data_IF_755627427280
#
_entry.id   IF_755627427280
#
_cell.length_a   1.000
_cell.length_b   1.000
_cell.length_c   1.000
_cell.angle_alpha   90.00
_cell.angle_beta   90.00
_cell.angle_gamma   90.00
#
_symmetry.space_group_name_H-M   'P 1'
#
loop_
_entity.id
_entity.type
_entity.pdbx_description
1 polymer ?
#
# COMPACT_ATOMS: atom_id res chain seq x y z
N UNK A 1 -2.01 -1.81 -26.85
CA UNK A 1 -3.64 -2.59 -25.96
C UNK A 1 -3.40 -3.70 -25.46
N UNK A 2 -2.40 -4.46 -26.35
CA UNK A 2 -2.31 -5.78 -25.60
C UNK A 2 -0.76 -6.07 -24.66
N UNK A 3 -0.64 -4.90 -24.25
CA UNK A 3 0.70 -5.00 -23.00
C UNK A 3 -0.23 -4.83 -21.75
N UNK A 4 -1.41 -3.86 -21.40
CA UNK A 4 -1.48 -3.38 -20.22
C UNK A 4 -2.66 -5.07 -19.49
N UNK A 5 -2.43 -5.83 -20.37
CA UNK A 5 -3.31 -7.20 -19.91
C UNK A 5 -2.69 -7.78 -19.47
N UNK A 6 -1.69 -8.00 -19.44
CA UNK A 6 -0.37 -9.02 -19.55
C UNK A 6 0.32 -8.67 -17.58
N UNK A 7 -0.17 -7.88 -17.00
CA UNK A 7 0.72 -6.96 -15.89
C UNK A 7 -0.11 -8.07 -14.86
N UNK A 8 -1.54 -8.89 -14.46
CA UNK A 8 -2.15 -9.45 -13.89
C UNK A 8 -1.80 -10.78 -13.52
N UNK A 9 -0.64 -11.22 -14.17
CA UNK A 9 0.14 -12.52 -13.86
C UNK A 9 0.71 -12.74 -12.95
N UNK A 10 1.28 -11.38 -12.15
CA UNK A 10 2.31 -11.05 -11.24
C UNK A 10 1.92 -10.92 -9.91
N UNK A 11 0.52 -10.35 -9.47
CA UNK A 11 0.26 -10.31 -8.01
C UNK A 11 -1.08 -11.29 -7.64
N UNK A 12 -1.19 -12.10 -7.01
CA UNK A 12 -1.90 -12.88 -6.47
C UNK A 12 -3.34 -11.91 -6.22
N UNK A 13 -4.27 -12.73 -6.91
CA UNK A 13 -6.03 -11.95 -7.28
C UNK A 13 -6.52 -12.57 -5.82
N UNK A 14 -6.65 -11.23 -4.81
CA UNK A 14 -6.85 -11.34 -3.51
C UNK A 14 -8.46 -10.75 -3.70
N UNK A 15 -9.48 -11.19 -3.33
CA UNK A 15 -10.90 -11.04 -3.58
C UNK A 15 -11.11 -10.52 -2.53
N UNK A 16 -10.59 -9.97 -0.78
CA UNK A 16 -11.26 -9.44 -0.21
C UNK A 16 -10.22 -8.35 -0.03
N UNK A 17 -9.29 -8.27 -1.11
CA UNK A 17 -8.46 -6.70 -1.31
C UNK A 17 -8.60 -6.07 -2.96
N UNK A 18 -9.67 -6.07 -3.57
CA UNK A 18 -9.93 -5.38 -4.53
C UNK A 18 -8.86 -4.69 -5.43
N UNK A 19 -8.68 -4.62 -6.36
CA UNK A 19 -7.91 -3.49 -7.26
C UNK A 19 -6.50 -3.10 -6.43
N UNK A 20 -6.01 -4.66 -6.68
CA UNK A 20 -4.84 -4.77 -5.86
C UNK A 20 -3.87 -5.08 -7.41
N UNK A 21 -2.79 -4.37 -7.37
CA UNK A 21 -1.77 -4.37 -8.73
C UNK A 21 -0.36 -3.58 -8.54
N UNK A 22 0.55 -3.89 -8.97
CA UNK A 22 1.71 -3.38 -9.19
C UNK A 22 1.23 -1.71 -10.51
N UNK A 23 2.11 -0.68 -8.95
CA UNK A 23 1.87 0.48 -9.76
C UNK A 23 2.67 0.56 -11.02
N UNK A 24 3.80 -0.01 -10.96
CA UNK A 24 4.69 -0.20 -12.55
C UNK A 24 5.26 -1.66 -12.77
N UNK A 25 4.34 -1.90 -14.30
CA UNK A 25 5.04 -3.12 -14.51
C UNK A 25 5.74 -2.33 -15.91
N UNK A 26 7.19 -2.14 -16.55
CA UNK A 26 7.81 -1.51 -17.18
C UNK A 26 7.15 -2.77 -18.42
N UNK A 27 6.63 -1.95 -19.18
CA UNK A 27 6.46 -2.78 -20.65
C UNK A 27 6.93 -1.38 -22.12
N UNK A 28 7.78 -2.18 -22.68
CA UNK A 28 7.90 -1.63 -24.20
C UNK A 28 9.46 -1.45 -24.68
N UNK A 29 10.36 -1.50 -24.08
CA UNK A 29 11.81 -2.27 -24.83
C UNK A 29 11.55 -4.02 -24.43
N UNK A 30 11.83 -4.31 -26.20
CA UNK A 30 12.14 -5.74 -26.27
C UNK A 30 13.18 -6.39 -25.05
N UNK A 31 13.81 -5.74 -25.08
CA UNK A 31 15.29 -6.79 -24.03
C UNK A 31 14.57 -7.06 -23.21
N UNK A 32 13.58 -7.15 -22.11
CA UNK A 32 13.77 -7.56 -20.42
C UNK A 32 12.00 -7.90 -20.22
N UNK A 33 11.44 -8.51 -21.30
CA UNK A 33 10.42 -9.39 -21.33
C UNK A 33 10.75 -10.38 -20.52
N UNK A 34 11.82 -10.74 -19.42
CA UNK A 34 12.05 -11.84 -19.25
C UNK A 34 12.85 -12.03 -17.61
N UNK A 35 12.26 -11.12 -17.04
CA UNK A 35 12.77 -10.69 -15.69
C UNK A 35 11.37 -10.66 -15.03
N UNK A 36 10.80 -11.17 -14.88
CA UNK A 36 9.18 -10.91 -14.19
C UNK A 36 9.14 -12.09 -13.26
N UNK A 37 10.28 -12.50 -12.22
CA UNK A 37 9.66 -12.55 -10.68
C UNK A 37 10.45 -12.00 -9.59
N UNK A 38 8.93 -11.67 -8.98
CA UNK A 38 9.70 -11.35 -7.57
C UNK A 38 10.03 -9.83 -7.29
N UNK A 39 8.85 -8.58 -6.38
CA UNK A 39 9.18 -7.55 -5.99
C UNK A 39 9.12 -6.76 -7.19
N UNK A 40 8.11 -5.80 -6.87
CA UNK A 40 7.65 -4.08 -7.25
C UNK A 40 8.01 -3.40 -6.28
N UNK A 41 8.44 -2.63 -6.24
CA UNK A 41 8.43 -1.24 -5.04
C UNK A 41 7.76 -0.54 -4.59
N UNK A 42 6.28 -0.71 -5.31
CA UNK A 42 5.12 -0.08 -5.19
C UNK A 42 4.37 -0.73 -5.57
N UNK A 43 2.81 -1.47 -4.88
CA UNK A 43 1.78 -1.79 -5.16
C UNK A 43 0.72 -0.80 -4.59
N UNK A 44 -0.28 -1.00 -5.43
CA UNK A 44 -1.60 -0.09 -5.28
C UNK A 44 -2.80 -0.97 -5.10
N UNK A 45 -4.01 -0.42 -3.88
CA UNK A 45 -5.14 -1.08 -3.65
C UNK A 45 -5.97 -0.56 -2.92
N UNK A 46 -7.65 -1.25 -2.87
CA UNK A 46 -8.29 -0.49 -2.09
C UNK A 46 -7.97 -0.73 -0.33
N UNK A 47 -8.56 -1.01 0.62
CA UNK A 47 -8.45 -0.36 1.59
C UNK A 47 -7.93 -2.15 1.88
N UNK A 48 -6.57 -2.50 2.77
CA UNK A 48 -6.41 -3.93 2.93
C UNK A 48 -6.96 -4.33 4.24
N UNK A 49 -7.71 -3.75 5.11
CA UNK A 49 -8.03 -4.17 6.35
C UNK A 49 -9.07 -5.15 6.22
N UNK A 50 -9.62 -5.17 5.02
CA UNK A 50 -10.89 -6.44 5.24
C UNK A 50 -9.99 -7.66 4.69
N UNK A 51 -8.72 -7.63 4.41
CA UNK A 51 -7.85 -9.31 4.00
C UNK A 51 -8.04 -10.43 5.10
N UNK A 52 -8.61 -11.28 4.76
CA UNK A 52 -9.09 -12.62 4.95
C UNK A 52 -7.91 -13.60 5.36
N UNK A 53 -8.36 -14.30 6.57
CA UNK A 53 -6.92 -15.15 7.02
C UNK A 53 -6.64 -16.17 5.70
N UNK A 54 -6.81 -16.38 5.02
CA UNK A 54 -7.52 -17.33 3.70
C UNK A 54 -6.11 -16.66 3.04
N UNK A 55 -6.18 -15.47 2.89
CA UNK A 55 -5.63 -15.05 1.82
C UNK A 55 -4.29 -14.16 2.76
N UNK A 56 -4.25 -14.06 3.86
CA UNK A 56 -2.81 -13.26 4.21
C UNK A 56 -1.58 -14.13 3.70
N UNK A 57 -1.59 -14.88 3.85
CA UNK A 57 -0.33 -15.70 3.43
C UNK A 57 0.52 -15.34 1.70
N UNK A 58 -0.57 -15.27 0.79
CA UNK A 58 -0.78 -14.44 -0.43
C UNK A 58 -0.18 -13.04 -0.49
N UNK A 59 -0.77 -12.81 0.70
CA UNK A 59 -0.38 -11.34 0.85
C UNK A 59 1.18 -10.59 1.23
N UNK A 60 1.25 -11.84 2.39
CA UNK A 60 2.77 -11.62 3.35
C UNK A 60 3.63 -12.44 1.95
N UNK A 61 3.51 -12.88 0.90
CA UNK A 61 4.31 -12.92 -0.43
C UNK A 61 5.04 -11.60 -0.87
N UNK A 62 3.97 -11.11 -1.03
CA UNK A 62 4.13 -9.45 -1.97
C UNK A 62 5.18 -8.80 -0.90
N UNK A 63 6.10 -9.23 0.45
CA UNK A 63 6.86 -8.42 1.02
C UNK A 63 6.69 -7.16 1.59
N UNK A 64 5.56 -6.60 1.43
CA UNK A 64 5.13 -5.39 1.73
C UNK A 64 5.64 -5.09 2.90
N UNK A 65 7.06 -4.07 3.38
CA UNK A 65 7.23 -3.32 4.24
C UNK A 65 6.59 -1.97 4.90
N UNK A 66 5.78 -1.27 4.12
CA UNK A 66 5.26 -0.06 4.46
C UNK A 66 3.64 -0.34 3.67
N UNK A 67 2.67 0.07 4.54
CA UNK A 67 1.58 0.84 3.65
C UNK A 67 1.04 1.99 4.47
N UNK A 68 0.77 2.80 3.03
CA UNK A 68 0.39 3.91 3.30
C UNK A 68 -0.47 4.47 2.56
N UNK A 69 -1.65 4.48 4.02
CA UNK A 69 -3.28 4.51 3.63
C UNK A 69 -3.44 6.48 3.66
N UNK A 70 -3.86 6.54 2.40
CA UNK A 70 -4.89 7.65 2.29
C UNK A 70 -6.28 8.19 2.85
N UNK A 71 -6.77 7.21 4.28
CA UNK A 71 -7.61 7.82 4.82
C UNK A 71 -7.54 7.90 6.00
N UNK A 72 -8.21 9.12 6.74
CA UNK A 72 -8.21 9.26 8.06
C UNK A 72 -8.32 8.47 9.19
N UNK A 73 -7.44 8.42 10.22
CA UNK A 73 -7.87 7.84 10.94
C UNK A 73 -9.23 7.22 11.61
N UNK A 74 -10.56 7.72 11.65
CA UNK A 74 -11.41 7.74 11.59
C UNK A 74 -12.57 7.03 10.34
N UNK A 75 -11.59 7.28 9.23
CA UNK A 75 -12.74 6.54 8.39
C UNK A 75 -11.40 5.16 8.88
N UNK A 76 -10.56 4.54 8.24
CA UNK A 76 -9.41 3.44 9.81
C UNK A 76 -10.21 2.41 10.41
N UNK A 77 -10.28 3.55 11.58
CA UNK A 77 -10.79 2.72 12.80
C UNK A 77 -12.39 2.15 13.23
N UNK A 78 -12.93 3.27 11.99
CA UNK A 78 -14.92 2.71 11.59
C UNK A 78 -14.65 1.90 10.97
N UNK A 79 -13.76 0.87 10.02
CA UNK A 79 -13.98 -0.14 9.53
C UNK A 79 -14.86 -1.25 9.87
N UNK A 80 -15.13 -1.85 8.97
CA UNK A 80 -15.64 -3.62 9.35
C UNK A 80 -15.21 -4.88 8.89
N UNK A 81 -13.93 -4.78 8.68
CA UNK A 81 -12.86 -5.65 8.49
C UNK A 81 -12.21 -5.98 9.69
N UNK A 82 -11.47 -7.48 9.00
CA UNK A 82 -10.56 -7.83 10.20
C UNK A 82 -9.67 -7.26 10.83
N UNK A 83 -9.24 -6.48 10.12
CA UNK A 83 -7.68 -5.58 10.62
C UNK A 83 -6.69 -6.37 10.80
N UNK A 84 -6.40 -7.99 10.09
CA UNK A 84 -5.26 -8.42 10.20
C UNK A 84 -3.96 -8.26 10.57
N UNK A 85 -3.63 -7.25 9.48
CA UNK A 85 -2.41 -6.38 9.76
C UNK A 85 -2.04 -5.37 10.82
N UNK A 86 -3.04 -5.39 11.36
CA UNK A 86 -2.65 -4.73 12.54
C UNK A 86 -1.74 -5.48 13.49
N UNK A 87 -1.61 -6.75 13.37
CA UNK A 87 -0.81 -7.64 14.17
C UNK A 87 0.69 -7.29 13.90
N UNK A 88 0.86 -7.01 12.40
CA UNK A 88 1.76 -7.14 12.21
C UNK A 88 2.70 -5.37 11.46
N UNK A 89 1.52 -4.68 11.57
CA UNK A 89 2.34 -3.29 11.56
C UNK A 89 1.81 -2.45 12.47
N UNK A 90 3.11 -1.77 12.66
CA UNK A 90 2.88 -0.30 13.54
C UNK A 90 2.25 0.64 12.99
N UNK A 91 0.92 1.18 13.82
CA UNK A 91 0.31 2.09 13.39
C UNK A 91 0.66 3.43 13.48
N UNK A 92 0.93 4.50 12.69
CA UNK A 92 1.06 5.74 12.57
C UNK A 92 0.06 6.96 12.06
N UNK A 93 0.36 7.60 12.62
CA UNK A 93 -0.79 8.70 11.92
C UNK A 93 0.08 9.83 11.96
N UNK A 94 0.28 10.30 10.54
CA UNK A 94 1.04 11.49 9.96
C UNK A 94 0.36 12.42 10.26
N UNK A 95 1.03 13.82 10.37
CA UNK A 95 1.38 14.90 11.18
C UNK A 95 1.39 15.95 9.41
N UNK A 96 0.22 15.97 9.29
CA UNK A 96 -0.07 16.80 7.96
C UNK A 96 0.12 18.61 8.45
N UNK A 97 1.28 19.20 7.38
CA UNK A 97 1.58 20.25 7.99
C UNK A 97 0.18 21.61 7.27
N UNK A 98 -0.29 22.69 8.09
CA UNK A 98 -1.38 23.22 7.85
C UNK A 98 -1.29 24.24 6.64
N UNK A 99 0.26 24.84 6.41
CA UNK A 99 0.80 24.82 4.92
C UNK A 99 1.64 24.07 4.48
N UNK A 100 2.15 24.15 2.91
CA UNK A 100 3.23 23.35 2.11
C UNK A 100 4.35 22.89 3.04
N UNK A 101 4.82 22.06 2.63
CA UNK A 101 6.34 21.61 3.08
C UNK A 101 6.88 22.63 2.53
N UNK A 102 8.70 22.62 3.28
CA UNK A 102 9.54 23.08 2.53
C UNK A 102 10.05 21.76 1.92
N UNK A 103 10.98 22.36 1.21
CA UNK A 103 11.61 21.52 0.15
C UNK A 103 12.92 20.71 1.28
N UNK A 104 12.92 19.22 1.52
CA UNK A 104 13.88 18.44 2.52
C UNK A 104 13.11 18.80 3.84
N UNK A 105 12.28 18.89 4.17
CA UNK A 105 11.64 19.14 5.50
C UNK A 105 10.64 17.20 5.63
N UNK A 106 11.27 17.17 6.88
CA UNK A 106 10.79 15.18 7.17
C UNK A 106 9.52 15.17 7.37
N UNK A 107 8.54 14.51 6.97
CA UNK A 107 7.49 14.00 7.39
C UNK A 107 7.15 13.48 8.63
N UNK A 108 6.52 14.19 9.66
CA UNK A 108 5.99 13.66 11.16
C UNK A 108 5.00 13.10 11.75
N UNK A 109 5.08 11.87 12.35
CA UNK A 109 4.29 10.81 12.88
C UNK A 109 4.17 10.90 14.61
N UNK A 110 3.17 10.51 14.77
CA UNK A 110 2.29 9.99 15.67
C UNK A 110 1.74 8.47 15.93
N UNK A 111 2.65 7.48 16.98
CA UNK A 111 2.21 6.46 16.74
C UNK A 111 0.54 6.15 17.70
N UNK A 112 0.01 5.17 17.05
CA UNK A 112 -1.67 5.15 17.59
C UNK A 112 -1.31 4.16 18.21
N UNK A 113 -1.60 3.89 18.99
CA UNK A 113 -1.70 2.85 20.41
C UNK A 113 -3.34 2.31 20.22
N UNK A 114 -3.74 1.20 19.54
CA UNK A 114 -5.24 0.71 19.26
C UNK A 114 -5.47 -0.02 20.84
N UNK A 115 -6.67 0.53 20.96
CA UNK A 115 -7.40 0.06 22.64
C UNK A 115 -7.69 -1.62 22.72
N UNK A 116 -7.22 -1.97 21.31
CA UNK A 116 -7.95 -3.75 20.81
C UNK A 116 -6.93 -4.40 22.09
N UNK A 117 -5.35 -3.96 22.40
CA UNK A 117 -4.33 -4.54 22.95
C UNK A 117 -4.54 -4.90 24.53
N UNK A 118 -6.01 -4.27 25.10
CA UNK A 118 -6.34 -4.64 26.69
C UNK A 118 -7.08 -5.62 26.67
N UNK A 119 -7.28 -6.67 25.41
CA UNK A 119 -7.74 -8.18 25.55
C UNK A 119 -7.01 -8.97 25.36
N UNK A 120 -5.88 -9.18 25.76
CA UNK A 120 -4.99 -10.62 26.04
C UNK A 120 -4.15 -10.13 27.63
N UNK A 121 -5.09 -9.94 28.67
CA UNK A 121 -4.29 -10.35 30.12
C UNK A 121 -5.67 -10.98 30.84
N UNK A 122 -6.63 -11.74 30.32
CA UNK A 122 -7.48 -12.16 30.90
C UNK A 122 -7.53 -13.69 31.45
N UNK A 123 -6.51 -13.84 32.50
CA UNK A 123 -5.97 -15.28 33.39
C UNK A 123 -7.47 -16.41 33.38
N UNK A 124 -7.62 -17.07 32.21
CA UNK A 124 -8.25 -18.51 32.33
C UNK A 124 -7.65 -19.34 31.00
N UNK A 125 -6.56 -19.81 31.55
CA UNK A 125 -5.64 -20.81 30.87
C UNK A 125 -4.46 -20.94 31.86
N UNK A 126 -4.79 -21.04 33.11
CA UNK A 126 -4.01 -21.90 34.06
C UNK A 126 -4.89 -22.79 34.53
N UNK A 127 -5.10 -23.99 34.30
CA UNK A 127 -5.26 -25.07 34.61
C UNK A 127 -5.09 -26.52 33.94
N UNK A 128 -3.53 -26.27 33.63
CA UNK A 128 -3.26 -27.88 32.72
C UNK A 128 -1.67 -28.16 33.70
N UNK A 129 -1.28 -28.29 34.92
CA UNK A 129 0.17 -28.73 35.05
C UNK A 129 -0.06 -28.15 36.33
N UNK A 130 -0.02 -29.49 37.43
CA UNK A 130 -0.08 -29.34 38.46
C UNK A 130 1.66 -29.54 38.82
N UNK A 131 1.82 -29.68 39.56
CA UNK A 131 2.60 -30.21 40.83
C UNK A 131 4.26 -30.67 40.36
N UNK A 132 4.95 -29.93 41.19
CA UNK A 132 6.10 -30.41 42.00
C UNK A 132 7.21 -29.13 42.53
N UNK A 133 6.76 -29.16 43.99
CA UNK A 133 7.68 -27.64 44.22
C UNK A 133 9.19 -29.74 45.05
N UNK A 134 10.18 -29.07 44.81
CA UNK A 134 11.53 -29.26 45.39
C UNK A 134 12.59 -28.18 45.22
N UNK A 135 12.82 -27.86 46.91
CA UNK A 135 13.57 -26.76 47.14
C UNK A 135 15.34 -27.79 46.47
N UNK A 136 15.98 -26.37 45.87
CA UNK A 136 17.47 -26.24 46.85
C UNK A 136 18.20 -25.36 45.87
N UNK A 137 18.86 -24.12 46.69
CA UNK A 137 19.92 -22.77 46.69
C UNK A 137 20.58 -22.95 45.26
N UNK A 138 21.51 -21.77 44.77
CA UNK A 138 22.69 -21.85 44.55
C UNK A 138 23.11 -20.85 43.14
N UNK A 139 23.67 -19.44 43.22
CA UNK A 139 24.47 -18.94 41.97
C UNK A 139 25.14 -19.57 40.74
N UNK A 140 24.40 -18.90 39.95
CA UNK A 140 25.61 -18.84 38.53
C UNK A 140 25.08 -17.16 38.30
N UNK A 141 26.27 -16.42 37.26
CA UNK A 141 25.50 -15.20 36.69
C UNK A 141 25.32 -15.76 35.13
N UNK A 142 24.30 -14.88 35.28
CA UNK A 142 23.63 -15.06 33.58
C UNK A 142 24.76 -14.29 32.33
N UNK A 143 25.16 -15.03 31.10
CA UNK A 143 25.73 -14.77 29.87
C UNK A 143 25.27 -13.78 29.34
N UNK A 144 25.92 -12.78 29.07
CA UNK A 144 25.50 -11.65 28.87
C UNK A 144 24.36 -11.75 27.10
N UNK A 145 23.60 -11.43 26.74
CA UNK A 145 22.47 -11.04 25.57
C UNK A 145 23.23 -10.82 24.71
N UNK A 146 23.47 -12.00 23.56
CA UNK A 146 23.48 -11.57 22.39
C UNK A 146 22.84 -10.20 21.54
N UNK A 147 23.01 -9.72 21.21
CA UNK A 147 21.95 -8.17 20.81
C UNK A 147 21.62 -9.58 19.27
N UNK A 148 20.20 -9.53 19.56
CA UNK A 148 19.39 -10.25 18.42
C UNK A 148 18.95 -8.99 17.19
N UNK A 149 19.78 -9.41 15.85
CA UNK A 149 19.76 -8.58 14.67
C UNK A 149 18.31 -7.67 14.57
N UNK A 150 18.61 -6.34 13.76
CA UNK A 150 17.37 -5.55 14.37
C UNK A 150 16.48 -6.15 13.25
N UNK A 151 15.05 -6.41 13.77
CA UNK A 151 13.84 -6.75 13.26
C UNK A 151 13.37 -5.53 12.65
N UNK A 152 13.53 -5.45 11.42
CA UNK A 152 12.78 -4.60 10.52
C UNK A 152 11.24 -4.44 10.78
N UNK A 153 10.85 -2.75 11.26
CA UNK A 153 9.84 -2.35 12.00
C UNK A 153 8.77 -2.52 10.39
N UNK A 154 7.55 -3.23 9.88
CA UNK A 154 6.80 -3.13 9.37
C UNK A 154 5.72 -1.81 9.76
N UNK A 155 5.49 -0.98 8.71
CA UNK A 155 4.97 0.63 8.97
C UNK A 155 3.89 0.72 8.43
N UNK A 156 2.79 1.79 9.42
CA UNK A 156 1.24 1.38 8.51
C UNK A 156 0.84 2.96 8.74
N UNK A 157 1.02 3.77 7.85
CA UNK A 157 0.52 5.20 7.84
C UNK A 157 -0.61 5.38 7.69
N UNK A 158 -1.02 6.49 8.16
CA UNK A 158 -2.61 6.82 8.09
C UNK A 158 -2.41 8.95 7.79
N UNK A 159 -2.77 9.38 6.55
CA UNK A 159 -2.37 9.98 5.57
C UNK A 159 -4.17 10.96 5.35
N UNK A 160 -4.54 11.78 6.66
CA UNK A 160 -6.01 12.64 6.11
C UNK A 160 -5.42 13.17 4.79
N UNK A 161 -5.99 12.86 3.80
CA UNK A 161 -6.87 13.77 2.57
C UNK A 161 -7.56 14.58 3.03
N UNK A 162 -8.85 14.22 3.43
CA UNK A 162 -9.74 15.29 3.35
C UNK A 162 -9.77 15.87 5.05
N UNK A 163 -9.21 16.79 5.25
CA UNK A 163 -8.98 17.56 6.58
C UNK A 163 -10.15 18.46 6.19
N UNK A 164 -10.65 18.98 7.66
CA UNK A 164 -11.51 20.04 7.85
C UNK A 164 -10.81 21.60 6.76
N UNK A 165 -9.59 21.62 6.41
CA UNK A 165 -8.96 22.90 5.35
C UNK A 165 -9.91 22.50 3.64
N UNK A 166 -9.70 21.02 3.81
CA UNK A 166 -10.30 20.68 2.26
C UNK A 166 -11.70 21.01 2.08
N UNK A 167 -12.71 20.72 3.23
CA UNK A 167 -14.15 20.24 3.73
C UNK A 167 -14.47 22.01 3.60
N UNK A 168 -13.62 22.83 4.31
CA UNK A 168 -14.09 24.26 4.43
C UNK A 168 -14.14 25.09 3.05
N UNK A 169 -13.09 24.45 2.52
CA UNK A 169 -12.41 25.44 1.26
C UNK A 169 -13.49 25.44 0.01
N UNK A 170 -14.00 24.04 -0.07
CA UNK A 170 -15.16 23.10 -1.09
C UNK A 170 -16.73 23.68 -0.57
N UNK A 171 -16.55 24.02 0.69
CA UNK A 171 -17.53 24.35 1.22
C UNK A 171 -18.12 25.85 1.20
N UNK A 172 -17.19 26.37 1.22
CA UNK A 172 -17.29 28.04 1.11
C UNK A 172 -17.71 28.60 -0.30
N UNK A 173 -17.71 27.74 -1.21
CA UNK A 173 -17.44 28.13 -2.71
C UNK A 173 -19.60 27.78 -3.15
N UNK A 174 -20.05 27.31 -1.89
CA UNK A 174 -21.28 27.45 -2.01
C UNK A 174 -22.32 28.44 -1.74
N UNK A 175 -23.18 28.83 -2.79
CA UNK A 175 -23.91 30.05 -2.12
C UNK A 175 -24.53 29.79 -0.84
N UNK A 176 -24.59 31.17 0.00
CA UNK A 176 -24.68 32.07 1.61
C UNK A 176 -26.07 30.79 1.90
N UNK A 177 -27.31 30.54 0.89
CA UNK A 177 -28.30 30.39 1.94
C UNK A 177 -28.09 28.58 1.83
N UNK A 178 -27.21 27.85 0.81
CA UNK A 178 -26.68 26.62 1.03
C UNK A 178 -25.70 26.60 2.11
N UNK A 179 -24.65 27.34 2.51
CA UNK A 179 -23.69 27.59 3.48
C UNK A 179 -24.68 27.53 4.61
N UNK A 180 -25.92 28.42 4.89
CA UNK A 180 -26.61 28.60 6.05
C UNK A 180 -27.04 27.12 6.44
N UNK A 181 -27.42 26.50 5.22
CA UNK A 181 -28.51 24.96 5.75
C UNK A 181 -27.06 24.03 5.64
N UNK A 182 -26.18 23.87 5.02
CA UNK A 182 -25.17 23.24 5.89
C UNK A 182 -24.92 22.66 7.00
N UNK A 183 -24.46 24.41 7.46
CA UNK A 183 -24.44 24.50 8.87
C UNK A 183 -25.48 24.21 10.09
N UNK A 184 -26.48 24.40 9.49
CA UNK A 184 -27.84 23.91 10.29
C UNK A 184 -27.89 21.58 9.80
N UNK A 185 -27.25 21.78 8.76
CA UNK A 185 -27.65 19.64 9.01
C UNK A 185 -25.78 19.62 9.85
N UNK A 186 -24.97 20.26 10.13
CA UNK A 186 -23.82 20.23 10.81
C UNK A 186 -24.18 20.26 12.30
N UNK A 187 -25.02 21.44 12.68
CA UNK A 187 -25.23 21.33 13.95
C UNK A 187 -25.93 20.33 14.66
N UNK A 188 -26.97 19.98 13.81
CA UNK A 188 -27.78 19.02 13.89
C UNK A 188 -27.32 17.38 13.82
N UNK A 189 -26.04 17.17 13.15
CA UNK A 189 -25.86 15.86 13.36
C UNK A 189 -24.61 15.89 14.39
N UNK A 190 -24.12 17.25 15.13
CA UNK A 190 -23.62 17.28 16.54
C UNK A 190 -24.67 17.14 17.65
N UNK A 191 -25.67 17.60 17.60
CA UNK A 191 -26.90 17.49 18.62
C UNK A 191 -27.44 16.58 19.09
N UNK A 192 -27.54 15.45 17.90
CA UNK A 192 -27.73 13.93 17.41
C UNK A 192 -26.48 13.00 17.73
N UNK A 193 -25.29 13.59 17.55
CA UNK A 193 -24.38 12.67 17.74
C UNK A 193 -24.77 11.49 16.88
N UNK A 194 -24.56 12.11 15.36
CA UNK A 194 -25.12 11.80 14.13
C UNK A 194 -23.89 10.95 13.50
N UNK A 195 -22.53 11.49 13.95
CA UNK A 195 -21.06 11.42 12.78
C UNK A 195 -20.80 11.98 11.88
N UNK A 196 -21.87 13.16 11.74
CA UNK A 196 -21.40 13.94 10.28
C UNK A 196 -22.62 13.61 9.22
N UNK A 197 -23.29 12.18 9.47
CA UNK A 197 -23.58 11.50 8.21
C UNK A 197 -25.11 12.75 7.10
N UNK A 198 -25.61 13.58 7.89
CA UNK A 198 -26.61 14.16 7.61
C UNK A 198 -25.94 15.52 6.50
N UNK A 199 -24.91 15.80 7.36
CA UNK A 199 -23.89 17.03 6.78
C UNK A 199 -23.08 16.57 5.58
N UNK A 200 -22.83 15.45 5.65
CA UNK A 200 -21.85 14.54 5.07
C UNK A 200 -22.58 14.14 3.48
N UNK A 201 -23.79 13.75 3.24
CA UNK A 201 -24.95 13.91 2.38
C UNK A 201 -25.39 15.13 1.58
N UNK A 202 -25.27 16.08 2.60
CA UNK A 202 -25.35 17.86 2.32
C UNK A 202 -24.35 17.68 1.15
N UNK A 203 -22.89 17.83 1.84
CA UNK A 203 -21.75 18.57 1.11
C UNK A 203 -21.45 17.63 -0.17
N UNK A 204 -21.45 16.39 0.10
CA UNK A 204 -21.89 15.62 -1.08
C UNK A 204 -22.34 15.72 -2.61
N UNK A 205 -24.29 16.17 -2.08
CA UNK A 205 -25.24 16.09 -2.87
C UNK A 205 -24.75 17.68 -3.53
N UNK A 206 -24.25 18.89 -3.05
CA UNK A 206 -24.57 20.40 -2.99
C UNK A 206 -23.68 20.66 -3.44
N UNK A 207 -22.27 19.86 -2.89
CA UNK A 207 -20.60 20.61 -3.31
C UNK A 207 -20.04 20.06 -4.89
N UNK A 208 -19.91 18.80 -4.05
CA UNK A 208 -19.35 17.50 -5.15
C UNK A 208 -19.68 16.99 -6.23
N UNK A 209 -21.08 17.24 -6.53
CA UNK A 209 -22.15 16.80 -7.69
C UNK A 209 -22.30 17.44 -8.54
N UNK A 210 -22.09 19.17 -8.20
CA UNK A 210 -22.34 20.19 -9.35
C UNK A 210 -20.91 20.23 -9.81
N UNK A 211 -19.60 20.01 -9.24
CA UNK A 211 -18.23 20.24 -10.15
C UNK A 211 -17.80 18.36 -10.31
N UNK A 212 -18.64 17.69 -10.43
CA UNK A 212 -18.23 16.24 -10.69
C UNK A 212 -17.32 15.48 -10.62
N UNK A 213 -16.87 14.63 -11.21
CA UNK A 213 -15.50 13.72 -10.71
C UNK A 213 -14.33 14.68 -10.71
N UNK A 214 -13.76 14.92 -11.65
CA UNK A 214 -12.80 16.45 -12.55
C UNK A 214 -12.43 17.35 -11.40
N UNK A 215 -13.85 17.69 -11.01
CA UNK A 215 -13.82 18.81 -9.87
C UNK A 215 -13.45 18.57 -9.15
N UNK A 216 -13.71 17.13 -8.21
CA UNK A 216 -13.29 16.39 -7.07
C UNK A 216 -11.92 16.29 -7.05
N UNK A 217 -11.22 15.98 -8.35
CA UNK A 217 -9.85 15.73 -8.53
C UNK A 217 -9.27 17.08 -8.18
N UNK A 218 -9.38 18.06 -8.79
CA UNK A 218 -8.52 19.57 -9.09
C UNK A 218 -8.83 20.39 -7.45
N UNK A 219 -10.16 19.62 -6.62
CA UNK A 219 -10.27 20.02 -5.30
C UNK A 219 -8.81 19.21 -4.57
N UNK A 220 -8.98 17.80 -4.78
CA UNK A 220 -7.52 17.16 -3.86
C UNK A 220 -6.51 18.22 -4.22
N UNK A 221 -5.86 18.28 -5.80
CA UNK A 221 -4.79 18.59 -5.70
C UNK A 221 -4.33 20.41 -5.02
N UNK A 222 -5.62 20.64 -4.69
CA UNK A 222 -5.89 22.05 -4.49
C UNK A 222 -5.78 22.00 -3.21
N UNK A 223 -6.46 21.49 -2.62
CA UNK A 223 -6.97 20.70 -0.78
C UNK A 223 -6.19 20.21 -0.23
N UNK A 224 -5.05 19.35 -0.82
CA UNK A 224 -5.29 18.22 -0.13
C UNK A 224 -3.06 17.97 -0.25
N UNK A 225 -2.58 19.33 -0.89
CA UNK A 225 -1.82 19.79 -1.04
C UNK A 225 -0.56 18.83 -0.05
N UNK A 226 -0.53 19.43 1.13
CA UNK A 226 0.49 18.97 2.56
C UNK A 226 0.32 17.58 2.52
N UNK A 227 -0.87 16.55 2.39
CA UNK A 227 -1.08 15.68 2.71
C UNK A 227 -0.90 14.44 1.34
N UNK A 228 -0.31 15.02 -0.09
CA UNK A 228 0.02 14.54 -1.21
C UNK A 228 1.56 14.87 -1.04
N UNK A 229 2.25 15.90 -0.47
CA UNK A 229 3.52 16.02 -0.56
C UNK A 229 3.98 14.97 0.43
N UNK A 230 3.31 14.39 1.53
CA UNK A 230 3.44 13.72 2.71
C UNK A 230 3.42 12.38 2.29
N UNK A 231 2.78 11.84 1.48
CA UNK A 231 2.66 10.38 0.63
C UNK A 231 4.17 10.44 -0.15
N UNK A 232 4.23 11.30 -1.20
CA UNK A 232 5.44 11.08 -1.94
C UNK A 232 6.74 10.73 -1.04
N UNK A 233 6.73 11.86 0.00
CA UNK A 233 7.97 11.98 0.61
C UNK A 233 8.10 10.43 1.38
N UNK A 234 6.87 9.86 2.21
CA UNK A 234 7.41 8.69 2.70
C UNK A 234 7.16 7.24 1.63
N UNK A 235 6.96 7.89 0.54
CA UNK A 235 7.34 6.91 -1.06
C UNK A 235 9.07 7.12 -1.30
N UNK A 236 9.61 7.85 -1.23
CA UNK A 236 11.01 8.22 -1.45
C UNK A 236 12.13 8.05 -0.68
N UNK A 237 11.63 7.59 0.87
CA UNK A 237 11.98 6.19 1.30
C UNK A 237 12.32 4.94 0.83
N UNK A 238 13.61 4.45 1.10
CA UNK A 238 13.80 2.86 0.80
C UNK A 238 13.53 2.51 1.54
N UNK A 239 13.73 3.02 3.11
CA UNK A 239 13.21 1.66 4.31
C UNK A 239 12.10 1.57 4.14
N UNK A 240 10.94 2.07 3.25
CA UNK A 240 9.38 2.14 3.01
C UNK A 240 9.15 1.22 1.86
N UNK A 241 9.93 0.71 1.26
CA UNK A 241 10.04 -0.21 -0.07
C UNK A 241 10.15 -1.30 0.23
N UNK A 242 9.53 -2.89 -0.32
CA UNK A 242 8.03 -2.45 -0.56
C UNK A 242 7.22 -1.81 0.27
N UNK A 243 6.34 -1.01 -0.71
CA UNK A 243 5.19 0.11 -0.03
C UNK A 243 3.90 -0.22 -0.74
N UNK A 244 2.69 -0.30 0.29
CA UNK A 244 1.17 -0.58 -0.57
C UNK A 244 0.56 0.68 -0.40
N UNK A 245 0.50 1.59 -1.10
CA UNK A 245 -0.63 2.84 -1.35
C UNK A 245 -2.10 2.36 -1.32
N UNK A 246 -3.05 2.97 -0.53
CA UNK A 246 -4.58 2.27 -0.72
C UNK A 246 -4.89 3.79 -0.09
N UNK A 247 -6.38 3.67 -0.38
CA UNK A 247 -7.57 4.40 0.14
C UNK A 247 -8.34 3.22 0.30
N UNK A 248 -9.65 4.21 0.32
CA UNK A 248 -10.91 3.41 0.71
C UNK A 248 -10.99 2.16 -0.69
N UNK A 249 -11.18 2.76 -2.10
CA UNK A 249 -11.32 1.64 -3.16
C UNK A 249 -10.34 1.88 -3.82
N UNK A 250 -9.26 2.22 -3.49
CA UNK A 250 -7.83 2.36 -3.94
C UNK A 250 -7.85 3.27 -5.38
N UNK A 251 -8.40 4.07 -5.62
CA UNK A 251 -9.23 4.72 -6.91
C UNK A 251 -8.64 6.20 -6.57
N UNK A 252 -9.18 6.98 -6.22
CA UNK A 252 -9.08 8.27 -5.95
C UNK A 252 -7.86 8.91 -5.53
N UNK A 253 -7.70 9.02 -4.17
CA UNK A 253 -6.49 9.56 -3.63
C UNK A 253 -5.04 8.40 -4.20
N UNK A 254 -5.47 7.48 -3.80
CA UNK A 254 -4.26 6.81 -4.44
C UNK A 254 -4.51 6.40 -5.82
N UNK A 255 -5.24 7.25 -6.89
CA UNK A 255 -4.57 7.10 -8.58
C UNK A 255 -4.54 8.75 -8.73
N UNK A 256 -4.43 9.89 -7.81
CA UNK A 256 -3.73 10.58 -7.64
C UNK A 256 -2.29 10.63 -7.48
N UNK A 257 -1.85 10.17 -6.26
CA UNK A 257 -0.58 9.83 -6.19
C UNK A 257 0.06 9.26 -6.56
N UNK A 258 -0.43 8.22 -7.20
CA UNK A 258 0.04 7.24 -8.27
C UNK A 258 0.52 7.69 -9.66
N UNK A 259 -0.45 8.77 -10.17
CA UNK A 259 -0.25 9.95 -10.99
C UNK A 259 1.34 10.51 -11.17
N UNK A 260 1.42 11.13 -9.97
CA UNK A 260 2.68 11.86 -9.73
C UNK A 260 3.66 11.52 -9.22
N UNK A 261 3.53 9.99 -8.96
CA UNK A 261 4.59 8.63 -8.97
C UNK A 261 5.22 8.60 -10.42
N UNK A 262 4.37 8.21 -10.96
CA UNK A 262 4.23 7.65 -12.48
C UNK A 262 5.48 8.84 -13.25
N UNK A 263 4.71 10.25 -12.97
CA UNK A 263 5.27 11.24 -13.41
C UNK A 263 7.18 11.46 -13.15
N UNK A 264 7.33 11.17 -11.79
CA UNK A 264 8.60 11.26 -11.63
C UNK A 264 9.69 9.98 -12.41
N UNK A 265 8.43 9.09 -12.78
CA UNK A 265 9.22 7.66 -13.30
C UNK A 265 9.44 8.08 -14.59
N UNK A 266 8.77 9.08 -15.56
CA UNK A 266 9.37 9.77 -16.71
C UNK A 266 7.85 8.97 -17.70
N UNK A 267 6.84 8.36 -17.07
CA UNK A 267 6.20 8.10 -17.86
C UNK A 267 5.18 8.96 -18.97
N UNK A 268 4.81 8.86 -20.36
CA UNK A 268 3.96 9.75 -20.60
C UNK A 268 2.42 9.81 -20.08
N UNK A 269 1.92 10.80 -20.10
CA UNK A 269 0.67 11.92 -19.69
C UNK A 269 -0.43 10.55 -20.14
N UNK A 270 -0.62 9.91 -21.31
CA UNK A 270 -1.39 9.02 -21.53
C UNK A 270 -1.12 7.87 -20.82
N UNK A 271 0.13 7.02 -20.93
CA UNK A 271 0.46 5.60 -19.87
C UNK A 271 -0.44 6.62 -18.31
N UNK A 272 -0.09 7.18 -17.58
CA UNK A 272 -0.68 7.59 -16.08
C UNK A 272 -2.46 7.41 -16.72
N UNK A 273 -2.73 8.11 -17.49
CA UNK A 273 -4.10 7.96 -17.57
C UNK A 273 -4.87 6.83 -17.76
N UNK A 274 -4.23 5.50 -18.49
CA UNK A 274 -4.71 4.45 -19.08
C UNK A 274 -4.71 3.71 -17.68
N UNK A 275 -2.92 3.86 -16.88
CA UNK A 275 -2.90 2.78 -15.47
C UNK A 275 -4.24 3.29 -14.41
N UNK A 276 -4.76 4.71 -14.46
CA UNK A 276 -5.50 4.90 -13.43
C UNK A 276 -6.78 4.39 -14.13
N UNK A 277 -7.19 3.66 -15.63
CA UNK A 277 -8.22 3.71 -15.65
C UNK A 277 -8.62 2.40 -15.03
N UNK A 278 -7.91 1.59 -15.23
CA UNK A 278 -7.31 -0.09 -15.16
C UNK A 278 -7.94 -0.16 -13.59
N UNK A 279 -8.42 1.00 -12.54
CA UNK A 279 -9.21 1.14 -11.44
C UNK A 279 -10.75 0.38 -12.05
N UNK A 280 -10.95 0.72 -12.93
CA UNK A 280 -12.46 0.46 -13.31
C UNK A 280 -12.58 -0.93 -13.26
N UNK A 281 -11.53 -1.85 -13.81
CA UNK A 281 -11.86 -3.20 -14.11
C UNK A 281 -11.01 -3.91 -12.59
N UNK A 282 -10.53 -3.19 -11.84
CA UNK A 282 -10.00 -3.75 -10.56
C UNK A 282 -10.81 -3.38 -9.41
N UNK A 283 -12.19 -2.58 -10.19
CA UNK A 283 -13.04 -2.86 -9.04
C UNK A 283 -14.44 -3.39 -9.70
N UNK A 284 -14.24 -3.99 -10.79
CA UNK A 284 -15.45 -4.81 -10.92
C UNK A 284 -16.46 -5.83 -10.62
N UNK A 285 -15.43 -6.58 -9.43
CA UNK A 285 -15.96 -7.72 -8.93
C UNK A 285 -16.50 -7.26 -7.60
N UNK A 286 -16.30 -5.91 -7.21
CA UNK A 286 -17.26 -4.95 -5.40
C UNK A 286 -18.28 -3.90 -6.48
N UNK A 287 -18.40 -3.76 -7.76
CA UNK A 287 -18.79 -2.68 -8.33
C UNK A 287 -20.24 -1.90 -7.16
N UNK A 288 -20.88 -3.24 -6.84
CA UNK A 288 -22.22 -3.25 -6.00
C UNK A 288 -21.43 -2.48 -4.89
N UNK A 289 -20.71 -2.83 -4.33
CA UNK A 289 -20.01 -2.05 -2.73
C UNK A 289 -19.49 -0.88 -3.00
N UNK A 290 -19.04 -0.65 -4.16
CA UNK A 290 -18.53 0.81 -4.64
C UNK A 290 -19.74 1.83 -4.88
N UNK A 291 -20.37 0.90 -5.34
CA UNK A 291 -22.45 1.95 -5.74
C UNK A 291 -22.98 2.13 -4.56
N UNK A 292 -23.22 1.07 -3.54
CA UNK A 292 -23.32 1.14 -2.19
C UNK A 292 -22.86 2.49 -1.58
N UNK A 293 -21.18 2.34 -1.25
CA UNK A 293 -20.40 3.29 -0.60
C UNK A 293 -20.28 4.64 -1.26
N UNK A 294 -20.71 4.90 -2.25
CA UNK A 294 -20.59 6.11 -3.17
C UNK A 294 -22.29 6.90 -3.33
N UNK A 295 -22.26 6.18 -3.83
CA UNK A 295 -23.96 6.80 -4.44
C UNK A 295 -25.45 6.85 -3.31
N UNK A 296 -25.48 5.01 -3.14
CA UNK A 296 -26.91 4.67 -1.96
C UNK A 296 -26.08 5.89 -0.45
N UNK A 297 -24.98 5.77 -0.10
CA UNK A 297 -24.76 6.45 1.73
C UNK A 297 -24.31 7.79 1.34
N UNK A 298 -23.78 8.16 0.39
CA UNK A 298 -23.27 9.85 0.39
C UNK A 298 -24.34 10.88 -0.51
N UNK A 299 -24.84 9.71 -1.66
CA UNK A 299 -25.89 10.54 -2.83
C UNK A 299 -25.00 11.18 -3.51
N UNK A 300 -23.39 11.06 -3.66
CA UNK A 300 -23.29 11.31 -5.15
C UNK A 300 -24.03 10.60 -6.23
N UNK A 301 -23.52 11.26 -7.44
CA UNK A 301 -23.86 10.83 -9.05
C UNK A 301 -22.98 9.27 -8.90
N UNK A 302 -23.57 8.72 -10.17
CA UNK A 302 -22.82 7.51 -10.36
C UNK A 302 -21.64 7.56 -11.56
N UNK A 303 -21.17 8.85 -12.13
CA UNK A 303 -19.98 8.99 -12.41
C UNK A 303 -18.94 8.86 -11.32
N UNK A 304 -19.08 9.28 -10.15
CA UNK A 304 -18.15 8.79 -9.13
C UNK A 304 -17.55 7.13 -8.30
N UNK A 305 -18.57 6.48 -9.05
CA UNK A 305 -18.21 5.31 -9.40
C UNK A 305 -17.31 4.58 -10.36
N UNK A 306 -16.57 5.40 -11.53
CA UNK A 306 -16.17 5.74 -12.63
C UNK A 306 -14.68 5.82 -12.19
N UNK A 307 -13.88 5.25 -13.33
CA UNK A 307 -12.43 5.30 -13.44
C UNK A 307 -11.69 6.13 -15.17
N UNK A 308 -12.84 6.86 -15.37
CA UNK A 308 -12.20 7.15 -16.83
C UNK A 308 -11.23 8.16 -16.48
N UNK A 309 -10.22 7.55 -17.85
CA UNK A 309 -8.59 7.71 -18.09
C UNK A 309 -8.58 9.54 -17.96
N UNK A 310 -9.93 9.72 -19.60
CA UNK A 310 -10.06 11.47 -19.73
C UNK A 310 -10.30 12.37 -18.41
N UNK A 311 -10.46 11.87 -17.04
CA UNK A 311 -10.61 12.51 -16.04
C UNK A 311 -9.54 13.02 -15.61
N UNK A 312 -8.58 11.77 -15.87
CA UNK A 312 -6.73 12.23 -14.98
C UNK A 312 -6.09 12.96 -16.23
N UNK A 313 -6.48 12.53 -17.46
CA UNK A 313 -5.43 13.30 -18.77
C UNK A 313 -5.96 14.91 -18.43
N UNK A 314 -7.49 15.34 -17.78
CA UNK A 314 -7.75 16.77 -17.54
C UNK A 314 -7.30 16.99 -16.55
N UNK A 315 -7.22 16.07 -15.63
CA UNK A 315 -6.80 16.89 -14.36
C UNK A 315 -4.94 16.92 -14.31
N UNK A 316 -4.61 16.20 -15.22
CA UNK A 316 -2.74 16.64 -15.31
C UNK A 316 -2.87 17.51 -16.30
N UNK A 317 -3.62 17.83 -17.77
CA UNK A 317 -3.14 19.27 -18.13
C UNK A 317 -3.66 20.57 -17.31
N UNK A 318 -4.87 20.37 -16.37
CA UNK A 318 -4.96 21.91 -15.20
C UNK A 318 -4.06 21.70 -14.52
N UNK A 319 -2.75 20.94 -14.21
CA UNK A 319 -1.86 20.95 -13.02
C UNK A 319 -0.73 21.51 -13.88
N UNK A 320 -0.43 21.09 -15.13
CA UNK A 320 0.72 21.35 -16.37
C UNK A 320 0.08 22.83 -16.59
N UNK A 321 -1.31 23.52 -16.81
CA UNK A 321 -1.68 24.63 -16.98
C UNK A 321 -1.43 25.57 -16.25
N UNK A 322 -1.73 25.48 -14.37
CA UNK A 322 -1.48 26.45 -13.23
C UNK A 322 -0.05 26.23 -12.84
N UNK A 323 0.56 25.30 -13.01
CA UNK A 323 2.02 25.13 -12.38
C UNK A 323 3.12 25.08 -13.32
N UNK A 324 2.59 25.22 -15.05
CA UNK A 324 3.77 25.18 -15.72
C UNK A 324 4.28 23.68 -16.02
N UNK A 325 4.23 22.87 -15.12
CA UNK A 325 3.95 21.02 -15.16
C UNK A 325 3.60 20.39 -13.98
N UNK A 326 3.59 19.70 -14.08
CA UNK A 326 3.74 18.42 -12.84
C UNK A 326 4.75 18.35 -11.77
N UNK A 327 5.94 18.47 -12.08
CA UNK A 327 6.79 18.57 -11.48
C UNK A 327 6.84 20.14 -10.96
N UNK A 328 6.47 21.31 -11.50
CA UNK A 328 6.22 22.13 -10.85
C UNK A 328 5.07 22.23 -9.70
N UNK A 329 4.07 21.55 -9.89
CA UNK A 329 3.00 21.19 -8.55
C UNK A 329 3.91 20.80 -7.22
N UNK A 330 4.41 19.68 -8.31
CA UNK A 330 5.63 18.88 -6.92
C UNK A 330 6.34 20.23 -6.26
N UNK A 331 6.87 20.56 -7.11
CA UNK A 331 7.71 21.73 -6.29
C UNK A 331 7.19 22.51 -5.38
N UNK A 332 5.78 23.13 -5.74
CA UNK A 332 4.83 24.07 -5.55
C UNK A 332 4.08 23.39 -3.82
N UNK A 333 4.11 21.70 -3.68
CA UNK A 333 4.00 22.05 -2.80
C UNK A 333 5.13 20.76 -1.75
N UNK A 334 6.27 21.56 -1.87
CA UNK A 334 7.16 21.17 -1.64
C UNK A 334 8.05 19.55 -1.61
N UNK A 335 7.97 18.94 -2.66
CA UNK A 335 8.33 18.07 -2.86
C UNK A 335 8.92 18.29 -4.19
N UNK A 336 10.27 19.16 -3.95
CA UNK A 336 11.74 19.69 -4.43
C UNK A 336 12.46 18.79 -5.75
N UNK A 337 12.92 19.02 -6.75
CA UNK A 337 13.13 18.21 -7.58
C UNK A 337 14.05 17.11 -6.98
N UNK A 338 15.03 17.49 -6.03
CA UNK A 338 15.95 16.63 -5.74
C UNK A 338 15.25 15.52 -5.14
N UNK A 339 14.26 15.38 -4.08
CA UNK A 339 13.27 14.36 -3.84
C UNK A 339 12.54 13.77 -4.88
N UNK A 340 12.34 14.43 -5.85
CA UNK A 340 11.49 13.82 -7.55
C UNK A 340 12.77 13.06 -7.54
N UNK A 341 13.34 13.38 -7.68
CA UNK A 341 14.93 12.07 -8.39
C UNK A 341 15.84 11.22 -7.77
N UNK A 342 15.72 11.46 -6.28
CA UNK A 342 15.58 10.19 -5.50
C UNK A 342 14.54 9.26 -5.23
N UNK A 343 13.42 9.67 -5.54
CA UNK A 343 12.16 8.70 -5.64
C UNK A 343 12.50 7.58 -6.92
N UNK A 344 12.48 8.71 -8.02
CA UNK A 344 12.85 7.96 -9.05
C UNK A 344 13.73 6.50 -8.91
N UNK A 345 14.91 7.09 -8.19
CA UNK A 345 16.14 6.53 -8.16
C UNK A 345 16.26 5.40 -7.27
N UNK A 346 15.42 5.52 -5.96
CA UNK A 346 14.75 4.51 -4.81
C UNK A 346 14.04 3.66 -5.87
N UNK A 347 13.06 3.83 -6.23
CA UNK A 347 12.33 2.89 -7.25
C UNK A 347 12.73 2.16 -8.49
N UNK A 348 13.17 2.74 -8.93
CA UNK A 348 14.24 2.04 -10.14
C UNK A 348 15.28 0.86 -9.48
N UNK A 349 16.20 1.05 -8.69
CA UNK A 349 16.94 0.80 -7.99
C UNK A 349 16.76 -0.62 -7.14
N UNK A 350 15.12 -0.20 -6.82
CA UNK A 350 14.58 -1.46 -6.26
C UNK A 350 14.24 -2.96 -7.50
N UNK A 351 13.86 -2.21 -8.91
CA UNK A 351 13.69 -2.88 -9.49
C UNK A 351 15.26 -4.00 -10.22
N UNK A 352 15.88 -3.35 -9.71
CA UNK A 352 17.45 -3.80 -10.77
C UNK A 352 17.75 -4.46 -9.25
N UNK A 353 17.73 -4.58 -8.20
CA UNK A 353 18.60 -5.10 -7.08
C UNK A 353 17.69 -6.54 -6.71
N UNK A 354 16.43 -6.56 -7.25
CA UNK A 354 15.08 -7.60 -7.75
C UNK A 354 15.94 -8.68 -8.80
N UNK A 355 16.54 -7.93 -9.56
CA UNK A 355 16.83 -8.66 -11.04
C UNK A 355 18.45 -9.01 -10.85
N UNK A 356 18.89 -9.01 -10.03
CA UNK A 356 20.22 -9.41 -9.83
C UNK A 356 20.47 -10.65 -8.94
N UNK A 357 19.35 -10.86 -7.84
CA UNK A 357 19.16 -11.82 -6.59
C UNK A 357 18.42 -12.83 -7.74
N UNK A 358 17.47 -13.03 -8.84
CA UNK A 358 17.16 -13.67 -9.31
C UNK A 358 18.03 -14.65 -10.05
N UNK A 359 19.30 -13.42 -10.94
CA UNK A 359 20.16 -14.41 -11.71
C UNK A 359 20.81 -15.08 -11.09
N UNK A 360 22.09 -14.71 -9.60
CA UNK A 360 22.71 -15.25 -8.71
C UNK A 360 21.81 -16.66 -8.11
N UNK A 361 20.27 -16.87 -8.38
CA UNK A 361 19.57 -18.17 -7.94
C UNK A 361 19.63 -18.70 -8.51
N UNK A 362 19.49 -18.48 -9.98
CA UNK A 362 19.50 -19.49 -11.08
C UNK A 362 20.75 -19.41 -11.73
N UNK A 363 21.56 -19.32 -11.33
CA UNK A 363 23.00 -20.09 -12.04
C UNK A 363 23.76 -20.58 -10.81
N UNK A 364 23.20 -20.31 -9.77
CA UNK A 364 22.97 -21.46 -8.42
C UNK A 364 22.41 -22.75 -8.43
N UNK A 365 21.38 -22.46 -9.23
CA UNK A 365 20.35 -23.86 -9.48
C UNK A 365 21.23 -24.60 -10.54
N UNK A 366 21.48 -24.00 -11.62
CA UNK A 366 21.97 -24.51 -12.64
C UNK A 366 22.89 -25.72 -12.20
N UNK A 367 24.14 -24.39 -11.32
CA UNK A 367 25.31 -25.12 -10.76
C UNK A 367 24.91 -26.30 -10.15
N UNK A 368 24.08 -26.44 -9.35
CA UNK A 368 23.24 -27.71 -8.70
C UNK A 368 22.72 -28.71 -9.38
N UNK A 369 22.33 -28.42 -10.75
CA UNK A 369 21.39 -29.45 -11.91
C UNK A 369 23.04 -29.89 -13.09
N UNK A 370 24.17 -29.00 -13.07
CA UNK A 370 24.68 -29.80 -13.71
C UNK A 370 26.77 -29.46 -12.40
N UNK A 371 26.03 -30.27 -11.64
CA UNK A 371 27.52 -30.64 -10.99
C UNK A 371 28.19 -31.85 -11.72
N UNK A 372 29.18 -31.03 -11.28
CA UNK A 372 30.86 -32.32 -12.26
C UNK A 372 30.90 -33.26 -13.10
N UNK A 373 30.71 -32.88 -14.19
CA UNK A 373 31.22 -33.71 -15.74
C UNK A 373 33.04 -33.26 -16.06
N UNK A 374 33.45 -32.77 -15.21
CA UNK A 374 35.01 -33.04 -15.32
C UNK A 374 36.34 -32.17 -14.22
N UNK A 375 35.92 -34.08 -13.16
CA UNK A 375 37.55 -34.47 -13.05
C UNK A 375 37.31 -36.13 -12.67
N UNK A 376 37.95 -36.68 -13.85
CA UNK A 376 38.23 -38.10 -13.53
C UNK A 376 39.81 -38.20 -13.03
N UNK A 377 39.77 -38.10 -11.65
CA UNK A 377 40.72 -38.94 -11.14
C UNK A 377 40.76 -39.47 -9.19
N UNK A 378 39.67 -40.62 -8.85
CA UNK A 378 40.16 -40.85 -8.27
C UNK A 378 38.84 -41.78 -7.51
N UNK A 379 38.51 -43.37 -8.23
CA UNK A 379 38.05 -44.60 -7.71
C UNK A 379 39.05 -45.23 -7.44
N UNK A 380 39.18 -45.59 -6.49
CA UNK A 380 40.14 -46.49 -5.33
C UNK A 380 38.97 -46.90 -5.08
N UNK A 381 39.08 -48.18 -4.64
CA UNK A 381 38.24 -49.30 -3.95
C UNK A 381 38.45 -49.53 -2.51
N UNK A 382 37.65 -49.63 -1.99
CA UNK A 382 36.84 -50.78 -1.09
C UNK A 382 35.62 -50.78 -0.89
N UNK A 383 35.06 -52.27 -1.23
CA UNK A 383 33.65 -52.56 -0.98
C UNK A 383 34.14 -53.88 -0.42
N UNK A 384 33.74 -53.76 1.11
CA UNK A 384 34.27 -54.55 2.14
C UNK A 384 32.36 -55.20 2.26
N UNK A 385 32.49 -56.27 1.43
CA UNK A 385 30.91 -57.18 1.52
C UNK A 385 31.00 -58.24 2.60
N UNK A 386 30.45 -58.32 3.83
CA UNK A 386 29.24 -59.56 3.52
C UNK A 386 29.46 -60.50 3.91
N UNK A 387 29.55 -60.86 5.64
CA UNK A 387 28.66 -62.17 6.30
C UNK A 387 27.83 -63.04 5.03
N UNK A 388 27.92 -64.18 5.14
CA UNK A 388 26.44 -65.35 4.61
C UNK A 388 27.30 -66.39 4.81
N UNK A 389 27.27 -67.49 5.58
CA UNK A 389 27.40 -68.91 5.85
C UNK A 389 26.77 -70.16 4.23
N UNK A 390 27.90 -70.82 4.27
CA UNK A 390 27.33 -72.31 3.94
C UNK A 390 26.39 -72.74 2.95
N UNK A 391 26.66 -73.89 1.83
CA UNK A 391 26.50 -74.96 1.76
C UNK A 391 25.89 -75.21 0.33
N UNK A 392 26.22 -76.99 -0.60
CA UNK A 392 26.65 -77.44 -1.17
C UNK A 392 25.37 -77.43 -2.40
N UNK A 393 25.08 -78.41 -3.59
CA UNK A 393 26.04 -79.52 -4.07
C UNK A 393 25.55 -78.94 -5.25
N UNK A 394 26.14 -79.95 -5.95
CA UNK A 394 26.10 -80.55 -7.19
C UNK A 394 24.87 -79.75 -8.16
N UNK A 395 25.18 -79.52 -9.84
CA UNK A 395 25.91 -80.46 -10.89
C UNK A 395 25.64 -79.60 -12.09
#
# INVERSE_FOLDING_TARGET
MAAAVRSSLLVPKLDSVPNLRILCTRSTSSIYSKLQENAAAVYRSSKPDRLISEELAEFRKLGIKCIIDFRSKEEYLGTDGHCLLDKEYSLYKVCVPKENYKAGEKVKCEIIFKASNKYETSSKDKDLLQDEEFATSQDNPEPAAVPSSETFEKKHYLINFFRMTYVFAVFNRLPWHLWLLGILYFLLDLLRRNKFKNFSKFFAKKALNKTGMYGQYVDIVEFSQSSICSALKLLSDPNNLPALINCAHGKDRTGIVSALVLTCLGMPKDYVAEEYALSTEGLEPVKHLVYKDIVEKYHLREEFCKSDAETMRSLLTYIEQKYTSVEGYMCHIGFGTEEQQELKQNLEAFVYSSSELDRDAKEHEESLLFGDVSNPSSRIFNLEGVDQEQSNEEQ
#
